data_IF_661321420416
#
_entry.id   IF_661321420416
#
_cell.length_a   1.000
_cell.length_b   1.000
_cell.length_c   1.000
_cell.angle_alpha   90.00
_cell.angle_beta   90.00
_cell.angle_gamma   90.00
#
_symmetry.space_group_name_H-M   'P 1'
#
loop_
_entity.id
_entity.type
_entity.pdbx_description
1 polymer ?
#
# COMPACT_ATOMS: atom_id res chain seq x y z
N UNK A 1 10.92 11.61 51.87
CA UNK A 1 11.36 11.41 50.61
C UNK A 1 11.05 10.73 49.53
N UNK A 2 9.96 10.43 49.05
CA UNK A 2 9.25 10.01 48.10
C UNK A 2 9.60 9.78 46.83
N UNK A 3 10.70 8.49 46.17
CA UNK A 3 11.77 8.91 44.95
C UNK A 3 10.51 8.39 44.34
N UNK A 4 9.70 9.36 43.27
CA UNK A 4 8.83 8.68 42.24
C UNK A 4 10.14 8.66 40.83
N UNK A 5 9.96 7.50 40.54
CA UNK A 5 10.79 6.77 39.39
C UNK A 5 9.87 7.20 38.59
N UNK A 6 10.67 7.82 37.29
CA UNK A 6 9.74 8.43 36.09
C UNK A 6 9.80 7.07 35.02
N UNK A 7 8.57 6.51 35.10
CA UNK A 7 8.21 5.17 33.69
C UNK A 7 8.31 5.68 32.76
N UNK A 8 9.38 5.81 32.15
CA UNK A 8 9.96 6.02 30.71
C UNK A 8 8.58 4.92 29.68
N UNK A 9 7.97 5.29 28.45
CA UNK A 9 6.65 4.59 27.97
C UNK A 9 7.82 3.77 27.01
N UNK A 10 7.65 1.81 28.26
CA UNK A 10 7.78 0.95 27.71
C UNK A 10 6.74 0.46 26.46
N UNK A 11 7.62 0.82 24.95
CA UNK A 11 6.86 0.74 23.73
C UNK A 11 5.88 -1.14 23.87
N UNK A 12 5.00 -1.03 24.49
CA UNK A 12 3.96 -2.39 24.76
C UNK A 12 3.33 -2.65 23.29
N UNK A 13 4.46 -2.98 21.84
CA UNK A 13 3.92 -3.37 20.98
C UNK A 13 3.44 -4.93 21.21
N UNK A 14 2.60 -4.99 20.81
CA UNK A 14 1.82 -6.77 20.85
C UNK A 14 2.87 -7.75 20.82
N UNK A 15 3.44 -8.49 21.14
CA UNK A 15 4.36 -9.85 21.21
C UNK A 15 4.50 -10.48 19.89
N UNK A 16 3.45 -10.54 19.17
CA UNK A 16 3.37 -11.44 17.72
C UNK A 16 3.90 -10.50 16.73
N UNK A 17 3.95 -9.29 16.56
CA UNK A 17 4.80 -8.02 16.11
C UNK A 17 5.84 -7.68 16.61
N UNK A 18 6.53 -7.74 17.13
CA UNK A 18 7.96 -8.02 18.07
C UNK A 18 8.89 -8.67 17.24
N UNK A 19 9.97 -8.10 16.56
CA UNK A 19 11.24 -8.79 16.24
C UNK A 19 10.85 -8.83 14.77
N UNK A 20 9.31 -8.64 13.98
CA UNK A 20 8.98 -9.04 13.07
C UNK A 20 9.87 -8.28 11.20
N UNK A 21 10.63 -8.68 10.73
CA UNK A 21 11.51 -8.24 10.08
C UNK A 21 10.65 -7.52 8.58
N UNK A 22 11.37 -6.37 8.21
CA UNK A 22 10.81 -6.08 6.87
C UNK A 22 10.71 -7.44 5.96
N UNK A 23 9.68 -7.33 5.37
CA UNK A 23 9.55 -8.07 3.84
C UNK A 23 10.57 -8.09 2.70
N UNK A 24 10.94 -9.24 2.62
CA UNK A 24 12.14 -9.17 1.87
C UNK A 24 11.84 -8.15 0.68
N UNK A 25 10.55 -8.02 -0.26
CA UNK A 25 10.41 -7.04 -1.34
C UNK A 25 10.28 -5.95 -0.74
N UNK A 26 10.01 -5.35 0.31
CA UNK A 26 10.28 -3.87 1.12
C UNK A 26 11.58 -3.47 1.17
N UNK A 27 12.79 -4.84 1.48
CA UNK A 27 14.39 -4.29 1.62
C UNK A 27 14.94 -4.48 0.49
N UNK A 28 14.57 -5.24 -0.27
CA UNK A 28 14.78 -5.16 -1.82
C UNK A 28 14.74 -3.39 -2.97
N UNK A 29 13.79 -3.44 -2.25
CA UNK A 29 13.39 -2.10 -2.89
C UNK A 29 13.60 -0.54 -2.68
N UNK A 30 14.11 -0.72 -1.66
CA UNK A 30 14.59 0.11 -0.15
C UNK A 30 15.81 -0.05 -0.72
N UNK A 31 16.73 -0.98 -0.48
CA UNK A 31 18.37 -1.48 -1.32
C UNK A 31 18.70 -0.38 -2.61
N UNK A 32 17.18 -1.11 -4.02
CA UNK A 32 17.84 -0.42 -5.53
C UNK A 32 17.21 0.89 -5.06
N UNK A 33 16.74 1.57 -4.09
CA UNK A 33 16.49 2.87 -4.43
C UNK A 33 17.82 3.65 -3.76
N UNK A 34 18.32 3.49 -2.58
CA UNK A 34 19.21 3.80 -2.07
C UNK A 34 20.52 4.02 -3.17
N UNK A 35 20.71 3.08 -3.71
CA UNK A 35 21.69 2.47 -4.69
C UNK A 35 21.55 3.63 -5.99
N UNK A 36 20.21 3.42 -6.36
CA UNK A 36 19.81 4.48 -7.01
C UNK A 36 20.10 6.28 -7.11
N UNK A 37 19.80 6.46 -5.74
CA UNK A 37 20.28 7.49 -5.01
C UNK A 37 22.06 7.96 -5.00
N UNK A 38 22.94 7.01 -4.63
CA UNK A 38 23.68 7.05 -4.82
C UNK A 38 24.67 7.14 -6.35
N UNK A 39 23.99 7.35 -7.64
CA UNK A 39 24.23 7.44 -8.74
C UNK A 39 24.43 6.18 -9.83
N UNK A 40 24.11 5.17 -8.67
CA UNK A 40 24.25 3.76 -9.55
C UNK A 40 23.17 3.23 -10.57
N UNK A 41 23.45 2.85 -11.33
CA UNK A 41 22.63 2.22 -12.62
C UNK A 41 21.86 1.17 -11.76
N UNK A 42 20.74 1.31 -11.93
CA UNK A 42 19.85 -0.10 -10.99
C UNK A 42 18.56 -0.59 -12.28
N UNK A 43 18.50 -1.92 -12.72
CA UNK A 43 17.43 -2.35 -13.32
C UNK A 43 16.80 -2.96 -12.39
N UNK A 44 15.53 -2.49 -12.51
CA UNK A 44 14.30 -3.02 -11.40
C UNK A 44 13.64 -4.28 -12.38
N UNK A 45 13.96 -5.56 -12.25
CA UNK A 45 12.99 -6.51 -12.80
C UNK A 45 12.12 -7.29 -11.90
N UNK A 46 11.79 -6.38 -10.43
CA UNK A 46 10.71 -7.39 -9.95
C UNK A 46 9.71 -6.00 -10.30
N UNK A 47 8.64 -6.86 -11.35
CA UNK A 47 7.46 -5.69 -12.03
C UNK A 47 6.23 -6.31 -11.04
N UNK A 48 6.16 -5.54 -10.18
CA UNK A 48 5.15 -5.68 -8.96
C UNK A 48 3.80 -5.33 -9.55
N UNK A 49 4.22 -3.73 -10.58
CA UNK A 49 2.86 -2.83 -10.80
C UNK A 49 2.76 -2.43 -12.54
N UNK A 50 2.21 -2.52 -13.09
CA UNK A 50 2.64 -2.02 -15.01
C UNK A 50 2.92 -1.49 -14.71
N UNK A 51 3.88 -1.10 -16.24
CA UNK A 51 4.67 0.21 -16.37
C UNK A 51 3.64 0.83 -17.39
N UNK A 52 2.60 0.47 -17.72
CA UNK A 52 1.50 1.14 -18.29
C UNK A 52 0.78 1.89 -17.83
N UNK A 53 0.46 3.36 -18.58
CA UNK A 53 -0.32 4.29 -17.85
C UNK A 53 -1.79 3.62 -17.73
N UNK A 54 -2.97 4.10 -16.58
CA UNK A 54 -3.84 3.84 -16.57
C UNK A 54 -4.50 4.02 -17.79
N UNK A 55 -5.64 3.24 -18.29
CA UNK A 55 -6.40 3.59 -19.62
C UNK A 55 -7.21 5.13 -19.44
N UNK A 56 -7.43 6.07 -20.12
CA UNK A 56 -7.90 7.30 -20.10
C UNK A 56 -9.64 7.25 -19.97
N UNK A 57 -10.33 6.02 -20.47
CA UNK A 57 -11.71 6.05 -20.47
C UNK A 57 -11.77 5.57 -18.09
N UNK A 58 -10.74 4.83 -17.85
CA UNK A 58 -10.92 4.95 -16.28
C UNK A 58 -10.56 6.57 -15.57
N UNK A 59 -9.48 7.07 -16.01
CA UNK A 59 -9.36 7.99 -15.75
C UNK A 59 -10.57 9.12 -16.02
N UNK A 60 -11.28 9.31 -16.85
CA UNK A 60 -12.33 9.99 -16.86
C UNK A 60 -13.18 9.58 -16.07
N UNK A 61 -13.74 8.46 -16.02
CA UNK A 61 -14.59 7.92 -14.80
C UNK A 61 -14.61 8.00 -13.42
N UNK A 62 -13.41 8.28 -12.94
CA UNK A 62 -13.22 8.59 -12.02
C UNK A 62 -13.28 10.05 -11.51
N UNK A 63 -12.67 10.59 -12.47
CA UNK A 63 -13.09 12.24 -12.11
C UNK A 63 -14.28 12.66 -12.59
N UNK A 64 -15.33 12.20 -13.00
CA UNK A 64 -16.85 12.15 -13.18
C UNK A 64 -17.25 11.73 -12.11
N UNK A 65 -17.14 10.65 -11.23
CA UNK A 65 -17.55 9.99 -10.21
C UNK A 65 -17.08 10.89 -8.89
N UNK A 66 -15.41 11.33 -9.14
CA UNK A 66 -15.11 11.63 -7.64
C UNK A 66 -15.67 12.54 -6.33
N UNK A 67 -16.99 12.57 -6.67
CA UNK A 67 -17.66 13.79 -5.50
C UNK A 67 -18.46 12.29 -5.01
N UNK A 68 -18.78 11.38 -5.38
CA UNK A 68 -19.39 10.11 -4.89
C UNK A 68 -18.47 10.06 -3.77
N UNK A 69 -19.19 9.86 -2.72
CA UNK A 69 -18.84 9.52 -1.28
C UNK A 69 -19.31 8.91 0.09
N UNK A 70 -20.17 8.03 -0.72
CA UNK A 70 -21.49 7.37 -0.08
C UNK A 70 -20.95 6.20 0.54
N UNK A 71 -21.25 5.31 1.39
CA UNK A 71 -20.90 4.45 1.85
C UNK A 71 -21.86 3.16 0.69
N UNK A 72 -20.35 2.30 0.08
CA UNK A 72 -20.81 1.50 -0.75
C UNK A 72 -21.08 -0.36 0.29
N UNK A 73 -21.87 -0.57 -0.07
CA UNK A 73 -21.98 -1.92 0.25
C UNK A 73 -20.94 -2.77 0.64
N UNK A 74 -20.47 -3.78 1.78
CA UNK A 74 -19.02 -4.60 1.55
C UNK A 74 -18.47 -5.18 0.74
N UNK A 75 -19.45 -5.74 -0.29
CA UNK A 75 -19.12 -6.39 -1.62
C UNK A 75 -18.73 -5.78 -3.03
N UNK A 76 -19.35 -4.11 -2.69
CA UNK A 76 -18.54 -3.64 -3.89
C UNK A 76 -20.59 -3.12 -4.28
N UNK A 77 -19.96 -2.53 -5.65
CA UNK A 77 -21.26 -1.92 -6.18
C UNK A 77 -21.70 -2.95 -7.16
N UNK A 78 -23.29 -3.09 -6.97
CA UNK A 78 -24.10 -4.45 -7.66
C UNK A 78 -23.51 -4.72 -9.21
N UNK A 79 -24.04 -3.32 -9.93
CA UNK A 79 -23.56 -2.96 -11.05
C UNK A 79 -22.10 -3.60 -11.69
N UNK A 80 -21.40 -3.33 -10.76
CA UNK A 80 -19.86 -3.47 -10.96
C UNK A 80 -19.40 -5.23 -10.73
N UNK A 81 -20.46 -6.17 -10.05
CA UNK A 81 -20.30 -7.80 -9.44
C UNK A 81 -21.16 -7.94 -11.06
N UNK A 82 -21.95 -7.29 -11.43
CA UNK A 82 -22.53 -7.96 -12.73
C UNK A 82 -21.72 -8.24 -13.72
N UNK A 83 -21.74 -7.07 -13.96
CA UNK A 83 -20.12 -6.79 -15.22
C UNK A 83 -19.49 -7.87 -14.92
N UNK A 84 -18.77 -7.98 -13.61
CA UNK A 84 -17.68 -9.27 -13.64
C UNK A 84 -18.08 -10.45 -13.99
N UNK A 85 -19.26 -10.75 -13.38
CA UNK A 85 -19.83 -11.79 -13.67
C UNK A 85 -20.38 -12.51 -15.50
N UNK A 86 -20.93 -11.47 -15.94
CA UNK A 86 -21.04 -11.63 -17.19
C UNK A 86 -20.25 -11.66 -18.25
N UNK A 87 -18.76 -11.98 -18.28
CA UNK A 87 -18.11 -12.39 -18.74
C UNK A 87 -17.36 -13.54 -18.63
N UNK A 88 -18.56 -14.50 -19.58
CA UNK A 88 -17.83 -15.47 -19.92
C UNK A 88 -17.44 -16.01 -21.25
#
# INVERSE_FOLDING_TARGET
MTTTTPMSPAVQINLNIRGMQPSATVAINERSAELKAQGRHIYKLGLGQSPFPVPEHVQQALREHAHEKDYLAVKGLPALRQSISAVG
#
